data_IF_121842852268
#
_entry.id   IF_121842852268
#
_cell.length_a   1.000
_cell.length_b   1.000
_cell.length_c   1.000
_cell.angle_alpha   90.00
_cell.angle_beta   90.00
_cell.angle_gamma   90.00
#
_symmetry.space_group_name_H-M   'P 1'
#
loop_
_entity.id
_entity.type
_entity.pdbx_description
1 polymer ?
#
# COMPACT_ATOMS: atom_id res chain seq x y z
N UNK A 1 -54.94 -22.84 -36.73
CA UNK A 1 -55.27 -21.68 -35.95
C UNK A 1 -54.70 -22.04 -34.32
N UNK A 2 -53.78 -22.68 -34.10
CA UNK A 2 -53.44 -23.82 -32.77
C UNK A 2 -52.30 -23.47 -32.20
N UNK A 3 -51.51 -23.80 -33.58
CA UNK A 3 -49.91 -23.26 -33.08
C UNK A 3 -49.07 -22.01 -33.07
N UNK A 4 -50.33 -20.93 -33.58
CA UNK A 4 -50.04 -19.74 -32.96
C UNK A 4 -50.16 -19.08 -31.89
N UNK A 5 -50.78 -20.07 -30.70
CA UNK A 5 -51.03 -19.48 -29.41
C UNK A 5 -50.09 -20.26 -28.48
N UNK A 6 -49.62 -21.57 -28.68
CA UNK A 6 -48.60 -22.11 -27.81
C UNK A 6 -47.47 -21.42 -28.30
N UNK A 7 -46.97 -20.82 -29.25
CA UNK A 7 -45.77 -19.81 -29.02
C UNK A 7 -45.62 -19.02 -28.48
N UNK A 8 -46.71 -17.82 -28.52
CA UNK A 8 -46.68 -16.95 -27.78
C UNK A 8 -46.77 -16.61 -26.06
N UNK A 9 -47.50 -18.21 -25.18
CA UNK A 9 -46.88 -17.90 -24.40
C UNK A 9 -46.57 -19.11 -23.83
N UNK A 10 -45.58 -19.64 -24.88
CA UNK A 10 -43.74 -20.13 -24.36
C UNK A 10 -43.27 -19.11 -24.52
N UNK A 11 -43.18 -17.63 -25.50
CA UNK A 11 -42.25 -17.13 -25.55
C UNK A 11 -42.91 -15.62 -24.03
N UNK A 12 -43.66 -15.38 -23.99
CA UNK A 12 -44.13 -14.72 -22.17
C UNK A 12 -43.77 -15.14 -20.84
N UNK A 13 -43.90 -16.87 -21.56
CA UNK A 13 -43.16 -17.55 -19.70
C UNK A 13 -41.63 -17.06 -19.60
N UNK A 14 -41.07 -17.33 -21.03
CA UNK A 14 -39.30 -16.66 -20.80
C UNK A 14 -39.22 -15.68 -20.70
N UNK A 15 -39.89 -14.46 -20.80
CA UNK A 15 -39.47 -13.26 -20.57
C UNK A 15 -40.06 -13.32 -19.04
N UNK A 16 -41.19 -13.54 -18.89
CA UNK A 16 -41.63 -13.41 -17.71
C UNK A 16 -40.56 -14.35 -16.25
N UNK A 17 -40.21 -15.23 -16.46
CA UNK A 17 -38.45 -15.95 -15.88
C UNK A 17 -37.81 -15.53 -16.01
N UNK A 18 -37.18 -15.04 -17.07
CA UNK A 18 -35.73 -14.13 -17.34
C UNK A 18 -35.93 -12.53 -16.29
N UNK A 19 -37.24 -12.14 -16.04
CA UNK A 19 -37.70 -10.59 -15.88
C UNK A 19 -37.18 -10.88 -14.45
N UNK A 20 -37.94 -12.30 -13.95
CA UNK A 20 -38.32 -12.86 -12.43
C UNK A 20 -36.54 -12.86 -11.54
N UNK A 21 -35.83 -13.66 -12.44
CA UNK A 21 -34.41 -14.47 -12.37
C UNK A 21 -33.98 -12.76 -12.22
N UNK A 22 -33.68 -11.68 -12.73
CA UNK A 22 -33.56 -10.45 -13.20
C UNK A 22 -33.27 -9.35 -11.46
N UNK A 23 -35.13 -9.78 -11.12
CA UNK A 23 -35.34 -9.11 -10.28
C UNK A 23 -35.19 -9.81 -8.75
N UNK A 24 -35.00 -11.02 -8.62
CA UNK A 24 -34.43 -11.75 -7.61
C UNK A 24 -33.46 -12.44 -7.65
N UNK A 25 -32.19 -11.85 -8.37
CA UNK A 25 -30.85 -11.82 -8.29
C UNK A 25 -30.22 -11.02 -7.72
N UNK A 26 -30.60 -9.95 -7.69
CA UNK A 26 -30.04 -8.94 -7.31
C UNK A 26 -30.03 -8.10 -6.08
N UNK A 27 -31.30 -7.86 -5.56
CA UNK A 27 -31.56 -7.33 -3.94
C UNK A 27 -31.17 -8.76 -3.25
N UNK A 28 -32.06 -10.39 -3.05
CA UNK A 28 -31.76 -10.68 -2.25
C UNK A 28 -30.42 -11.31 -2.21
N UNK A 29 -29.68 -11.14 -3.00
CA UNK A 29 -28.11 -12.17 -2.99
C UNK A 29 -27.51 -10.77 -2.55
N UNK A 30 -27.90 -9.65 -2.48
CA UNK A 30 -27.06 -8.50 -2.33
C UNK A 30 -27.02 -8.45 -0.39
N UNK A 31 -28.13 -8.71 -0.46
CA UNK A 31 -28.72 -8.63 1.15
C UNK A 31 -28.38 -10.34 1.65
N UNK A 32 -28.21 -11.14 1.15
CA UNK A 32 -27.52 -12.71 1.88
C UNK A 32 -26.36 -12.42 2.07
N UNK A 33 -25.20 -11.97 0.98
CA UNK A 33 -23.80 -11.74 0.88
C UNK A 33 -23.70 -10.74 1.75
N UNK A 34 -24.52 -9.71 2.10
CA UNK A 34 -24.52 -8.50 3.12
C UNK A 34 -24.43 -8.96 4.89
N UNK A 35 -25.80 -10.02 4.66
CA UNK A 35 -25.53 -10.82 5.96
C UNK A 35 -24.68 -11.54 6.64
N UNK A 36 -24.36 -12.62 5.85
CA UNK A 36 -23.18 -13.27 5.98
C UNK A 36 -21.88 -12.69 5.59
N UNK A 37 -21.36 -11.67 5.37
CA UNK A 37 -20.55 -10.50 5.44
C UNK A 37 -20.43 -9.75 7.12
N UNK A 38 -22.13 -9.83 7.21
CA UNK A 38 -21.85 -9.23 8.46
C UNK A 38 -21.66 -10.54 10.27
N UNK A 39 -22.01 -11.23 9.81
CA UNK A 39 -21.66 -12.31 10.33
C UNK A 39 -20.53 -13.33 10.62
N UNK A 40 -19.35 -12.61 9.55
CA UNK A 40 -18.05 -12.50 9.86
C UNK A 40 -17.21 -11.51 10.99
N UNK A 41 -17.10 -11.39 12.29
CA UNK A 41 -16.56 -10.76 13.08
C UNK A 41 -14.75 -10.16 12.88
N UNK A 42 -15.04 -10.79 11.58
CA UNK A 42 -13.71 -10.26 11.27
C UNK A 42 -13.12 -9.26 9.97
N UNK A 43 -14.69 -9.20 9.23
CA UNK A 43 -14.58 -8.91 8.03
C UNK A 43 -13.96 -7.29 7.79
N UNK A 44 -13.05 -6.71 7.15
CA UNK A 44 -12.80 -5.32 6.87
C UNK A 44 -14.25 -4.87 6.30
N UNK A 45 -14.48 -3.48 6.85
CA UNK A 45 -15.62 -2.83 6.77
C UNK A 45 -15.50 -2.45 4.95
N UNK A 46 -16.66 -2.89 4.18
CA UNK A 46 -16.91 -2.74 2.50
C UNK A 46 -16.70 -1.62 2.77
N UNK A 47 -16.96 -0.71 3.11
CA UNK A 47 -16.42 0.73 3.28
C UNK A 47 -14.77 1.32 2.85
N UNK A 48 -14.06 0.79 3.50
CA UNK A 48 -12.23 0.33 3.90
C UNK A 48 -12.06 -0.49 2.66
N UNK A 49 -12.40 -1.92 1.80
CA UNK A 49 -12.50 -2.05 0.66
C UNK A 49 -12.37 -1.14 -0.60
N UNK A 50 -13.88 -0.16 -0.24
CA UNK A 50 -13.88 0.64 -1.68
C UNK A 50 -12.96 1.91 -1.48
N UNK A 51 -12.21 2.12 -0.30
CA UNK A 51 -11.31 3.26 -0.45
C UNK A 51 -10.23 2.54 -0.73
N UNK A 52 -9.85 1.28 -0.69
CA UNK A 52 -8.14 0.72 -0.85
C UNK A 52 -8.42 0.39 -2.21
N UNK A 53 -9.57 -0.23 -3.14
CA UNK A 53 -9.75 -0.57 -4.53
C UNK A 53 -9.61 0.59 -4.88
N UNK A 54 -10.19 1.84 -4.86
CA UNK A 54 -10.21 3.47 -5.41
C UNK A 54 -8.46 3.42 -5.44
N UNK A 55 -7.97 4.08 -4.43
CA UNK A 55 -6.85 3.90 -4.57
C UNK A 55 -5.46 3.36 -5.42
N UNK A 56 -5.85 1.82 -5.19
CA UNK A 56 -5.56 0.59 -5.97
C UNK A 56 -5.29 1.34 -7.31
N UNK A 57 -6.66 1.11 -8.03
CA UNK A 57 -7.25 1.54 -9.23
C UNK A 57 -6.21 3.05 -9.74
N UNK A 58 -6.44 4.50 -9.09
CA UNK A 58 -5.91 5.42 -8.99
C UNK A 58 -4.02 5.42 -9.45
N UNK A 59 -3.82 4.94 -8.26
CA UNK A 59 -2.09 4.61 -8.71
C UNK A 59 -2.08 3.69 -9.87
N UNK A 60 -2.70 2.33 -9.72
CA UNK A 60 -2.27 1.55 -11.37
C UNK A 60 -2.27 2.60 -12.60
N UNK A 61 -3.37 3.39 -12.73
CA UNK A 61 -3.24 4.43 -13.96
C UNK A 61 -2.67 5.96 -13.65
N UNK A 62 -1.45 6.03 -12.82
CA UNK A 62 -0.66 6.48 -12.47
C UNK A 62 -1.06 7.94 -12.24
N UNK A 63 -2.66 8.14 -11.73
CA UNK A 63 -3.49 9.59 -11.20
C UNK A 63 -3.31 9.68 -9.82
N UNK A 64 -1.85 9.48 -8.64
CA UNK A 64 -1.98 9.82 -8.02
C UNK A 64 -2.15 11.18 -7.04
N UNK A 65 -3.03 12.07 -7.66
CA UNK A 65 -3.87 13.24 -6.92
C UNK A 65 -5.23 12.50 -6.91
N UNK A 66 -5.82 11.61 -7.63
CA UNK A 66 -6.88 11.42 -7.55
C UNK A 66 -6.33 9.85 -6.28
N UNK A 67 -5.71 9.48 -6.43
CA UNK A 67 -5.56 8.73 -5.01
C UNK A 67 -5.41 9.10 -3.80
N UNK A 68 -4.50 10.11 -3.78
CA UNK A 68 -4.69 11.28 -2.38
C UNK A 68 -5.89 11.68 -1.95
N UNK A 69 -6.69 12.43 -3.01
CA UNK A 69 -8.17 12.96 -2.72
C UNK A 69 -8.70 12.01 -2.14
N UNK A 70 -8.64 10.32 -2.56
CA UNK A 70 -9.45 9.24 -1.76
C UNK A 70 -8.85 9.03 -0.75
N UNK A 71 -7.54 9.26 0.00
CA UNK A 71 -7.02 8.82 0.67
C UNK A 71 -7.47 9.68 1.54
N UNK A 72 -7.27 11.41 1.55
CA UNK A 72 -7.84 12.62 2.54
C UNK A 72 -9.55 11.72 2.96
N UNK A 73 -10.08 12.01 1.44
CA UNK A 73 -11.58 11.29 2.31
C UNK A 73 -11.40 10.48 3.12
N UNK A 74 -10.89 9.27 2.86
CA UNK A 74 -11.16 8.18 4.15
C UNK A 74 -10.67 9.09 5.53
N UNK A 75 -9.58 9.58 5.49
CA UNK A 75 -9.19 10.18 6.90
C UNK A 75 -10.09 11.24 7.49
N UNK A 76 -11.02 12.24 6.42
CA UNK A 76 -11.87 12.70 6.78
C UNK A 76 -13.21 12.56 7.46
N UNK A 77 -13.36 11.33 6.92
CA UNK A 77 -14.63 10.69 7.20
C UNK A 77 -14.26 9.48 8.22
N UNK A 78 -12.92 9.60 9.36
CA UNK A 78 -12.74 8.99 10.69
C UNK A 78 -12.26 7.39 10.20
N UNK A 79 -12.52 7.10 8.70
CA UNK A 79 -12.05 5.34 8.23
C UNK A 79 -10.44 5.64 8.25
N UNK A 80 -10.58 4.04 9.29
CA UNK A 80 -8.84 4.13 9.53
C UNK A 80 -8.05 3.35 8.13
N UNK A 81 -6.79 3.93 8.08
CA UNK A 81 -6.49 3.58 7.13
C UNK A 81 -5.53 2.15 7.55
N UNK A 82 -5.44 0.96 6.26
CA UNK A 82 -4.95 -0.30 6.51
C UNK A 82 -3.51 -0.36 5.83
N UNK A 83 -2.75 -1.49 6.46
CA UNK A 83 -1.76 -1.85 5.43
C UNK A 83 -1.89 -1.99 4.11
N UNK A 84 -2.84 -2.30 3.44
CA UNK A 84 -3.25 -2.22 2.61
C UNK A 84 -3.36 -0.49 1.55
N UNK A 85 -3.64 0.07 2.36
CA UNK A 85 -4.19 1.51 1.93
C UNK A 85 -2.65 1.95 1.84
N UNK A 86 -1.81 1.63 2.82
CA UNK A 86 -0.07 2.03 2.87
C UNK A 86 0.64 1.22 1.55
N UNK A 87 0.68 0.11 1.45
CA UNK A 87 0.93 -1.00 -0.03
C UNK A 87 0.73 0.18 -1.45
N UNK A 88 -0.79 0.69 -1.38
CA UNK A 88 -0.74 0.86 -2.57
C UNK A 88 -0.58 2.45 -2.81
N UNK A 89 -0.40 3.09 -2.24
CA UNK A 89 0.06 4.42 -2.06
C UNK A 89 1.83 4.22 -2.31
N UNK A 90 2.13 3.64 -1.43
CA UNK A 90 3.94 3.70 -1.78
C UNK A 90 3.65 2.60 -3.03
N UNK A 91 3.43 1.60 -3.63
CA UNK A 91 3.58 1.15 -5.14
C UNK A 91 3.21 2.39 -5.86
N UNK A 92 2.16 3.10 -6.18
CA UNK A 92 2.01 4.35 -6.44
C UNK A 92 2.93 5.54 -6.75
N UNK A 93 3.58 6.00 -5.38
CA UNK A 93 4.67 6.73 -5.50
C UNK A 93 6.16 5.96 -6.41
N UNK A 94 6.17 4.48 -5.49
CA UNK A 94 7.53 3.97 -6.42
C UNK A 94 7.03 4.04 -7.65
N UNK A 95 6.65 3.50 -8.26
CA UNK A 95 6.31 4.01 -9.84
C UNK A 95 6.63 4.92 -10.92
N UNK A 96 6.74 6.12 -9.74
CA UNK A 96 6.84 7.40 -10.48
C UNK A 96 8.14 8.36 -10.27
N UNK A 97 8.75 6.87 -9.35
CA UNK A 97 10.18 7.45 -8.48
C UNK A 97 10.15 8.84 -7.16
N UNK A 98 8.84 9.05 -7.06
CA UNK A 98 8.52 9.72 -5.88
C UNK A 98 8.75 9.35 -4.56
N UNK A 99 10.08 9.29 -4.16
CA UNK A 99 10.65 8.76 -3.10
C UNK A 99 10.66 9.99 -1.78
N UNK A 100 10.36 11.01 -1.98
CA UNK A 100 10.11 12.38 -1.23
C UNK A 100 8.77 12.19 -0.52
N UNK A 101 8.06 11.55 -1.47
CA UNK A 101 6.60 11.12 -1.25
C UNK A 101 6.08 10.27 -0.53
N UNK A 102 7.50 9.04 -0.40
CA UNK A 102 6.95 8.18 0.67
C UNK A 102 7.81 8.35 1.84
N UNK A 103 8.36 9.67 1.90
CA UNK A 103 8.87 10.10 3.55
C UNK A 103 7.89 10.80 4.18
N UNK A 104 7.12 11.11 3.43
CA UNK A 104 5.30 11.83 3.73
C UNK A 104 5.06 11.03 4.56
N UNK A 105 4.58 10.33 3.82
CA UNK A 105 3.38 8.69 4.16
C UNK A 105 4.40 8.09 5.05
N UNK A 106 5.57 7.72 5.16
CA UNK A 106 5.70 6.86 6.52
C UNK A 106 5.61 7.69 7.45
N UNK A 107 5.87 9.37 7.69
CA UNK A 107 5.12 10.10 8.91
C UNK A 107 3.75 9.55 9.14
N UNK A 108 2.98 9.61 8.13
CA UNK A 108 1.56 9.26 8.60
C UNK A 108 1.43 7.95 8.77
N UNK A 109 2.09 6.73 8.69
CA UNK A 109 2.09 5.30 9.02
C UNK A 109 2.32 5.46 10.69
N UNK A 110 3.87 6.27 10.71
CA UNK A 110 3.94 6.43 12.35
C UNK A 110 2.98 6.52 13.39
N UNK A 111 2.18 7.97 12.74
CA UNK A 111 1.17 8.66 13.79
C UNK A 111 -0.16 7.89 13.51
N UNK A 112 -0.29 6.75 12.91
CA UNK A 112 -1.80 5.38 12.41
C UNK A 112 -0.83 4.33 13.66
N UNK A 113 0.25 4.56 13.94
CA UNK A 113 0.88 3.30 14.70
C UNK A 113 0.90 4.02 16.19
N UNK A 114 1.04 5.05 16.18
CA UNK A 114 0.78 5.57 17.70
C UNK A 114 -0.56 5.94 18.15
N UNK A 115 -1.44 6.26 17.34
CA UNK A 115 -2.85 6.07 17.97
C UNK A 115 -3.27 4.93 18.02
N UNK A 116 -2.46 3.68 17.54
CA UNK A 116 -3.03 2.11 17.85
C UNK A 116 -4.13 2.33 16.49
N UNK A 117 -4.22 2.86 15.84
CA UNK A 117 -5.09 2.64 14.20
C UNK A 117 -4.34 1.86 12.96
N UNK A 118 -3.15 1.13 13.14
CA UNK A 118 -2.28 0.74 12.48
C UNK A 118 -1.24 -0.27 12.94
N UNK A 119 -1.55 -1.68 12.62
CA UNK A 119 -0.64 -2.61 13.19
C UNK A 119 0.15 -2.98 11.69
N UNK A 120 1.96 -2.55 11.82
CA UNK A 120 2.25 -2.43 11.03
C UNK A 120 2.94 -4.04 10.72
N UNK A 121 3.33 -4.85 9.83
CA UNK A 121 3.66 -6.01 9.44
C UNK A 121 5.11 -5.96 9.04
N UNK A 122 5.59 -7.31 8.53
CA UNK A 122 7.14 -7.17 7.93
C UNK A 122 7.26 -7.13 6.87
N UNK A 123 6.19 -7.04 5.86
CA UNK A 123 6.06 -6.53 4.43
C UNK A 123 6.21 -5.55 3.93
N UNK A 124 4.97 -4.58 5.13
CA UNK A 124 5.20 -2.78 4.75
C UNK A 124 6.56 -2.36 5.07
N UNK A 125 7.24 -3.07 6.28
CA UNK A 125 8.38 -2.51 6.72
C UNK A 125 9.34 -2.57 5.38
N UNK A 126 9.56 -3.94 4.65
CA UNK A 126 10.45 -4.43 3.63
C UNK A 126 10.01 -3.41 2.95
N UNK A 127 8.87 -3.56 2.05
CA UNK A 127 8.50 -2.35 1.07
C UNK A 127 9.26 -1.01 1.22
N UNK A 128 8.92 -0.18 2.30
CA UNK A 128 9.07 1.11 2.91
C UNK A 128 11.20 0.74 2.49
N UNK A 129 11.50 0.08 3.24
CA UNK A 129 13.06 0.71 2.98
C UNK A 129 13.55 -0.36 1.82
N UNK A 130 12.90 -1.10 1.03
CA UNK A 130 13.33 -0.88 -0.34
C UNK A 130 13.29 0.61 -0.66
N UNK A 131 12.40 0.88 -1.00
CA UNK A 131 11.74 2.50 -1.33
C UNK A 131 12.86 3.64 -1.24
N UNK A 132 13.45 3.36 -0.01
CA UNK A 132 14.00 4.40 0.58
C UNK A 132 15.47 4.29 0.05
N UNK A 133 16.08 2.96 0.64
CA UNK A 133 16.95 2.71 -0.51
C UNK A 133 16.95 2.83 -1.72
N UNK A 134 15.86 2.40 -2.10
CA UNK A 134 16.01 3.16 -4.01
C UNK A 134 16.45 4.61 -4.05
N UNK A 135 15.63 5.29 -3.12
CA UNK A 135 15.38 7.23 -3.21
C UNK A 135 16.93 7.15 -2.78
N UNK A 136 17.76 6.33 -1.93
CA UNK A 136 19.38 7.20 -1.05
C UNK A 136 18.81 8.07 0.07
N UNK A 137 17.10 7.58 1.16
CA UNK A 137 17.07 8.15 2.22
C UNK A 137 17.35 7.08 3.16
N UNK A 138 19.00 7.36 3.42
CA UNK A 138 19.51 6.53 4.29
C UNK A 138 19.29 6.68 5.80
N UNK A 139 19.09 7.16 5.75
CA UNK A 139 18.32 8.03 7.17
C UNK A 139 16.74 7.00 8.03
N UNK A 140 16.09 7.46 6.68
CA UNK A 140 14.69 6.32 6.96
C UNK A 140 15.38 4.92 6.51
N UNK A 141 15.86 4.61 6.14
CA UNK A 141 17.09 2.96 5.98
C UNK A 141 16.92 2.69 7.23
N UNK A 142 18.27 3.31 8.04
CA UNK A 142 18.10 3.36 9.19
C UNK A 142 16.75 2.39 10.74
N UNK A 143 16.22 3.71 10.18
CA UNK A 143 14.84 3.66 11.36
C UNK A 143 14.69 2.73 11.11
N UNK A 144 13.79 2.13 9.80
CA UNK A 144 13.03 0.95 9.75
C UNK A 144 13.58 -0.30 10.02
N UNK A 145 14.84 -0.39 9.53
CA UNK A 145 16.41 -1.60 10.03
C UNK A 145 15.80 -1.20 11.83
N UNK A 146 16.13 0.15 12.47
CA UNK A 146 15.74 -0.10 14.02
C UNK A 146 14.34 -0.38 14.39
N UNK A 147 13.47 0.14 13.78
CA UNK A 147 12.00 -0.99 13.99
C UNK A 147 11.66 -1.90 13.86
N UNK A 148 12.57 -2.89 12.49
CA UNK A 148 12.23 -4.29 12.86
C UNK A 148 13.28 -4.65 13.77
N UNK A 149 14.03 -4.81 14.34
CA UNK A 149 14.84 -5.11 15.36
C UNK A 149 14.55 -5.25 16.24
N UNK A 150 14.11 -3.76 16.62
CA UNK A 150 13.30 -3.67 18.16
C UNK A 150 11.93 -4.97 18.19
N UNK A 151 11.50 -4.89 17.11
CA UNK A 151 10.14 -6.27 17.01
C UNK A 151 10.24 -7.35 16.90
N UNK A 152 11.71 -7.81 16.66
CA UNK A 152 12.65 -9.18 16.30
C UNK A 152 12.13 -9.51 14.43
N UNK A 153 12.15 -8.57 14.11
CA UNK A 153 11.70 -9.10 12.79
C UNK A 153 13.18 -9.28 12.03
N UNK A 154 12.76 -10.41 10.93
CA UNK A 154 14.09 -10.87 10.41
C UNK A 154 14.15 -9.67 9.26
N UNK A 155 15.49 -9.60 8.84
CA UNK A 155 16.25 -8.91 7.79
C UNK A 155 16.82 -9.59 6.91
N UNK A 156 16.73 -9.41 5.65
CA UNK A 156 17.46 -9.90 4.33
C UNK A 156 18.57 -9.02 4.15
N UNK A 157 19.65 -8.80 4.92
CA UNK A 157 20.48 -8.06 4.67
C UNK A 157 21.30 -8.06 3.18
N UNK A 158 21.52 -8.96 2.62
CA UNK A 158 22.31 -9.61 1.45
C UNK A 158 21.28 -9.02 0.51
N UNK A 159 20.04 -8.81 0.37
CA UNK A 159 18.58 -8.38 -0.45
C UNK A 159 19.44 -7.05 -0.50
N UNK A 160 19.31 -6.53 0.69
CA UNK A 160 19.52 -4.94 0.53
C UNK A 160 21.12 -4.44 0.17
N UNK A 161 21.68 -5.72 0.46
CA UNK A 161 23.22 -5.12 0.21
C UNK A 161 23.29 -5.13 -1.54
N UNK A 162 22.80 -6.21 -2.11
CA UNK A 162 22.56 -6.14 -3.29
C UNK A 162 21.73 -4.92 -4.54
N UNK A 163 20.76 -4.37 -3.42
CA UNK A 163 19.73 -3.25 -4.23
C UNK A 163 20.78 -1.90 -3.73
N UNK A 164 21.59 -1.67 -2.77
CA UNK A 164 22.37 -0.49 -2.47
C UNK A 164 23.06 -0.96 -3.56
N UNK A 165 24.03 -1.78 -4.00
CA UNK A 165 25.25 -1.89 -4.62
C UNK A 165 24.72 -1.82 -6.16
N UNK A 166 23.29 -2.10 -6.71
CA UNK A 166 22.72 -1.93 -7.71
C UNK A 166 22.44 0.22 -7.92
N UNK A 167 22.05 0.58 -7.04
CA UNK A 167 21.57 2.36 -6.74
C UNK A 167 22.78 3.07 -6.79
N UNK A 168 23.23 2.72 -5.87
CA UNK A 168 23.98 3.19 -5.08
C UNK A 168 25.66 3.42 -4.65
N UNK A 169 26.12 2.44 -5.55
CA UNK A 169 27.92 1.48 -5.61
C UNK A 169 28.74 2.54 -5.58
N UNK A 170 28.76 3.75 -6.47
CA UNK A 170 29.65 5.17 -6.08
C UNK A 170 29.01 5.95 -5.51
N UNK A 171 28.14 5.87 -4.79
CA UNK A 171 27.87 6.65 -3.64
C UNK A 171 28.61 6.80 -2.82
N UNK A 172 29.28 8.27 -2.12
CA UNK A 172 30.20 8.59 -0.92
C UNK A 172 31.33 7.68 -1.29
N UNK A 173 31.71 7.20 -2.58
CA UNK A 173 32.89 6.53 -2.09
C UNK A 173 34.35 7.29 -2.10
N UNK A 174 34.07 8.34 -2.61
CA UNK A 174 35.43 9.41 -2.20
C UNK A 174 35.09 10.06 -0.89
N UNK A 175 33.98 10.44 -0.34
CA UNK A 175 33.34 11.30 0.58
C UNK A 175 33.74 10.71 1.82
N UNK A 176 34.44 11.56 2.54
CA UNK A 176 35.12 11.37 4.60
C UNK A 176 33.87 12.33 4.89
N UNK A 177 34.07 12.14 6.22
CA UNK A 177 32.66 13.08 6.78
C UNK A 177 33.41 14.40 7.05
N UNK A 178 35.12 13.98 7.11
CA UNK A 178 35.76 15.68 7.38
C UNK A 178 35.44 16.76 5.93
N UNK A 179 35.10 15.99 5.08
CA UNK A 179 34.39 16.81 3.96
C UNK A 179 33.62 17.16 4.02
N UNK A 180 32.64 16.87 4.66
CA UNK A 180 31.37 17.73 4.76
C UNK A 180 30.73 19.04 4.60
N UNK A 181 30.19 19.65 3.87
CA UNK A 181 30.30 21.71 3.78
C UNK A 181 29.26 21.35 4.91
N UNK A 182 28.33 21.01 5.71
CA UNK A 182 27.71 21.43 6.77
C UNK A 182 26.96 19.92 7.44
N UNK A 183 26.87 20.03 8.49
CA UNK A 183 26.23 19.13 9.25
C UNK A 183 25.00 18.46 8.70
N UNK A 184 24.32 19.09 7.91
CA UNK A 184 23.63 17.51 7.53
C UNK A 184 23.98 16.65 6.52
N UNK A 185 25.05 17.20 5.93
CA UNK A 185 25.64 16.30 5.06
C UNK A 185 26.59 15.41 5.56
N UNK A 186 27.09 16.35 6.85
CA UNK A 186 27.60 14.92 7.82
C UNK A 186 26.72 13.71 8.26
N UNK A 187 25.23 14.56 8.79
CA UNK A 187 24.63 13.03 9.06
C UNK A 187 24.02 12.10 8.52
N UNK A 188 23.66 12.80 6.68
CA UNK A 188 23.26 11.90 5.49
C UNK A 188 24.43 10.60 5.35
N UNK A 189 25.77 10.90 5.64
CA UNK A 189 27.26 10.60 5.39
C UNK A 189 27.15 9.46 6.50
N UNK A 190 26.50 10.08 7.73
CA UNK A 190 26.91 8.85 8.86
C UNK A 190 25.56 7.69 8.97
N UNK A 191 24.77 8.22 8.05
CA UNK A 191 23.81 6.72 7.69
C UNK A 191 24.29 5.94 7.00
N UNK A 192 24.42 6.50 5.76
CA UNK A 192 25.30 5.70 4.39
C UNK A 192 26.23 4.94 4.96
N UNK A 193 27.58 5.18 5.81
CA UNK A 193 28.31 4.76 6.47
C UNK A 193 27.42 3.64 7.58
N UNK A 194 26.73 3.74 8.34
CA UNK A 194 25.83 2.78 9.15
C UNK A 194 25.14 1.29 8.55
N UNK A 195 24.68 2.43 7.31
CA UNK A 195 23.95 1.13 6.42
C UNK A 195 25.24 -0.09 5.89
N UNK A 196 25.98 0.54 5.57
CA UNK A 196 27.34 -0.38 4.55
C UNK A 196 27.95 -0.95 5.78
N UNK A 197 28.35 -0.59 6.62
CA UNK A 197 28.61 -1.60 7.86
C UNK A 197 27.54 -2.57 8.17
N UNK A 198 26.15 -2.07 8.78
CA UNK A 198 25.12 -3.35 8.70
C UNK A 198 25.04 -4.47 7.77
N UNK A 199 25.14 -3.83 6.48
CA UNK A 199 25.30 -5.04 5.26
C UNK A 199 26.44 -5.69 5.33
N UNK A 200 27.99 -5.27 5.76
CA UNK A 200 29.22 -5.97 5.56
C UNK A 200 29.69 -5.57 4.43
N UNK A 201 29.37 -4.15 3.74
CA UNK A 201 30.03 -3.73 2.80
C UNK A 201 31.04 -2.93 3.05
N UNK A 202 32.57 -3.38 3.29
CA UNK A 202 33.73 -2.87 3.70
C UNK A 202 34.41 -1.19 2.54
#
# INVERSE_FOLDING_TARGET
MVVSICLSELEDKSTLYSKAITSISKSDMAESIIREMREEDNAVPFVVYEFNFSIYYFCKAKMIGDALKTYRRMQEMKIQPTVQTFVNLICGYSSLEMYREITILWGDIKRNMEDGNLVVNRDLYEFLLLNFLRGGYFERVMEIIGYMKEHGMYTDKWMYKCEFLKFHKDLYRSLKASNARNEAQSKRLEHVRAFRKWVGIV
#
